data_IF_829119126304
#
_entry.id   IF_829119126304
#
_cell.length_a   1.000
_cell.length_b   1.000
_cell.length_c   1.000
_cell.angle_alpha   90.00
_cell.angle_beta   90.00
_cell.angle_gamma   90.00
#
_symmetry.space_group_name_H-M   'P 1'
#
loop_
_entity.id
_entity.type
_entity.pdbx_description
1 polymer ?
#
# COMPACT_ATOMS: atom_id res chain seq x y z
N UNK A 1 6.36 4.10 -3.69
CA UNK A 1 7.36 4.21 -2.23
C UNK A 1 8.39 4.08 -2.82
N UNK A 2 9.21 5.62 -3.45
CA UNK A 2 10.50 5.90 -3.31
C UNK A 2 11.27 5.26 -2.44
N UNK A 3 11.17 4.53 -1.97
CA UNK A 3 12.33 3.94 -0.95
C UNK A 3 13.39 3.33 -2.09
N UNK A 4 14.72 4.20 -2.54
CA UNK A 4 15.42 3.55 -2.73
C UNK A 4 16.31 4.66 -4.09
N UNK A 5 15.48 5.95 -4.27
CA UNK A 5 16.17 6.29 -5.58
C UNK A 5 16.17 8.29 -5.10
N UNK A 6 17.33 8.69 -4.89
CA UNK A 6 17.46 9.78 -4.44
C UNK A 6 18.95 10.02 -5.88
N UNK A 7 18.63 10.77 -6.74
CA UNK A 7 19.50 11.37 -7.54
C UNK A 7 19.91 12.63 -7.22
N UNK A 8 21.14 13.09 -7.53
CA UNK A 8 21.37 14.15 -6.88
C UNK A 8 21.04 15.36 -7.42
N UNK A 9 20.74 16.56 -6.14
CA UNK A 9 20.57 17.95 -7.02
C UNK A 9 20.84 18.67 -7.66
N UNK A 10 20.01 18.82 -8.98
CA UNK A 10 20.05 19.56 -9.51
C UNK A 10 19.77 21.28 -9.01
N UNK A 11 20.61 22.22 -8.86
CA UNK A 11 20.78 23.80 -8.44
C UNK A 11 19.63 24.47 -9.42
N UNK A 12 18.43 24.95 -9.08
CA UNK A 12 17.96 25.95 -10.08
C UNK A 12 17.48 26.97 -8.81
N UNK A 13 17.87 28.54 -8.43
CA UNK A 13 17.75 29.25 -9.49
C UNK A 13 16.59 30.14 -8.81
N UNK A 14 16.59 31.04 -7.75
CA UNK A 14 16.07 32.19 -7.51
C UNK A 14 15.61 33.05 -8.46
N UNK A 15 14.04 33.09 -8.58
CA UNK A 15 13.47 33.96 -9.60
C UNK A 15 11.95 34.77 -8.58
N UNK A 16 12.99 35.76 -8.13
CA UNK A 16 11.91 37.05 -7.57
C UNK A 16 11.27 37.52 -8.09
N UNK A 17 9.83 37.83 -7.95
CA UNK A 17 8.83 38.64 -8.37
C UNK A 17 7.65 39.28 -7.71
N UNK A 18 8.17 40.29 -6.74
CA UNK A 18 6.45 41.17 -6.37
C UNK A 18 5.79 40.94 -6.66
N UNK A 19 4.59 41.67 -6.70
CA UNK A 19 3.89 42.87 -6.29
C UNK A 19 2.23 42.17 -6.84
N UNK A 20 1.23 42.34 -5.59
CA UNK A 20 0.19 43.26 -5.95
C UNK A 20 -0.77 43.56 -4.80
N UNK A 21 -1.04 45.03 -4.69
CA UNK A 21 -1.79 45.58 -3.49
C UNK A 21 -3.44 44.93 -3.29
N UNK A 22 -3.65 45.42 -1.90
CA UNK A 22 -4.91 46.23 -1.71
C UNK A 22 -5.28 47.50 -1.70
N UNK A 23 -6.11 48.44 -1.71
CA UNK A 23 -7.43 47.66 -0.87
C UNK A 23 -8.99 48.02 -0.98
N UNK A 24 -9.75 47.65 0.35
CA UNK A 24 -10.80 48.76 1.11
C UNK A 24 -12.27 48.60 0.04
N UNK A 25 -13.44 48.21 1.02
CA UNK A 25 -14.49 48.56 0.68
C UNK A 25 -15.70 47.81 1.77
N UNK A 26 -16.11 48.71 2.34
CA UNK A 26 -17.72 48.63 3.56
C UNK A 26 -18.55 48.30 3.16
N UNK A 27 -19.76 47.60 4.22
CA UNK A 27 -20.81 47.89 4.63
C UNK A 27 -21.02 46.88 5.50
N UNK A 28 -21.85 47.07 6.64
CA UNK A 28 -22.17 46.88 7.72
C UNK A 28 -24.00 45.88 7.51
N UNK A 29 -24.44 45.09 8.39
CA UNK A 29 -25.48 44.74 8.86
C UNK A 29 -26.38 44.12 9.83
N UNK A 30 -26.76 45.27 10.99
CA UNK A 30 -27.12 44.63 12.04
C UNK A 30 -28.28 43.74 12.27
N UNK A 31 -28.11 42.50 12.63
CA UNK A 31 -29.23 41.54 13.31
C UNK A 31 -28.98 41.22 14.59
N UNK A 32 -29.86 42.00 15.57
CA UNK A 32 -30.78 41.03 17.15
C UNK A 32 -30.10 39.97 17.76
N UNK A 33 -29.36 40.14 19.17
CA UNK A 33 -29.29 39.66 19.88
C UNK A 33 -30.55 38.79 20.31
N UNK A 34 -30.74 37.22 20.38
CA UNK A 34 -31.71 36.65 20.95
C UNK A 34 -30.95 35.45 22.00
N UNK A 35 -30.77 35.92 23.47
CA UNK A 35 -30.65 35.05 24.50
C UNK A 35 -30.84 33.66 24.19
N UNK A 36 -29.99 32.42 23.87
CA UNK A 36 -30.90 31.36 24.09
C UNK A 36 -29.46 30.33 24.73
N UNK A 37 -29.10 29.86 25.83
CA UNK A 37 -28.44 29.04 26.76
C UNK A 37 -28.73 27.75 26.29
N UNK A 38 -27.78 27.26 25.59
CA UNK A 38 -27.75 25.65 25.20
C UNK A 38 -26.54 25.58 25.45
N UNK A 39 -26.17 24.88 26.60
CA UNK A 39 -24.83 24.45 26.82
C UNK A 39 -24.89 22.90 25.66
N UNK A 40 -24.01 23.28 24.49
CA UNK A 40 -23.29 22.25 23.71
C UNK A 40 -22.21 22.01 24.37
N UNK A 41 -22.34 20.41 24.74
CA UNK A 41 -21.05 20.28 25.06
C UNK A 41 -20.20 19.76 23.70
N UNK A 42 -19.11 20.34 23.52
CA UNK A 42 -18.50 20.16 22.03
C UNK A 42 -17.74 18.74 22.57
N UNK A 43 -18.28 17.84 21.73
CA UNK A 43 -17.73 16.64 21.68
C UNK A 43 -16.53 16.89 20.96
N UNK A 44 -15.29 16.51 22.54
CA UNK A 44 -14.17 17.07 22.11
C UNK A 44 -13.70 16.08 20.82
N UNK A 45 -13.25 17.07 19.86
CA UNK A 45 -12.50 16.40 18.73
C UNK A 45 -11.21 15.59 19.35
N UNK A 46 -11.54 13.76 19.19
CA UNK A 46 -10.53 12.89 19.99
C UNK A 46 -9.24 13.19 19.45
N UNK A 47 -8.70 13.68 20.84
CA UNK A 47 -7.02 14.15 20.26
C UNK A 47 -6.22 13.12 19.73
N UNK A 48 -5.44 13.42 18.66
CA UNK A 48 -5.14 13.07 17.72
C UNK A 48 -3.67 11.98 18.33
N UNK A 49 -3.59 10.99 18.00
CA UNK A 49 -2.48 10.04 19.06
C UNK A 49 -1.04 10.66 18.02
N UNK A 50 -0.06 11.62 19.19
CA UNK A 50 1.47 11.49 18.81
C UNK A 50 1.87 10.33 17.78
N UNK A 51 3.16 10.68 16.99
CA UNK A 51 3.70 9.45 16.30
C UNK A 51 4.63 8.53 17.68
N UNK A 52 5.09 9.19 18.55
CA UNK A 52 5.62 8.48 19.90
C UNK A 52 4.94 7.81 20.58
N UNK A 53 3.51 8.49 20.83
CA UNK A 53 2.54 7.46 21.28
C UNK A 53 2.27 6.33 20.12
N UNK A 54 2.15 6.69 18.76
CA UNK A 54 1.88 5.28 18.30
C UNK A 54 2.51 4.63 18.17
N UNK A 55 4.09 5.06 17.84
CA UNK A 55 5.24 3.89 18.49
C UNK A 55 5.20 3.14 19.65
N UNK A 56 4.79 3.83 20.84
CA UNK A 56 4.34 2.93 22.20
C UNK A 56 3.76 1.93 21.59
N UNK A 57 2.95 1.77 20.93
CA UNK A 57 1.81 0.66 20.67
C UNK A 57 2.20 -0.75 20.26
N UNK A 58 1.99 -1.32 21.11
CA UNK A 58 2.10 -3.11 19.96
C UNK A 58 1.47 -3.25 18.18
N UNK A 59 3.04 -3.74 17.75
CA UNK A 59 2.80 -3.62 16.43
C UNK A 59 1.15 -3.97 15.87
N UNK A 60 0.50 -5.17 16.63
CA UNK A 60 -0.81 -5.49 15.53
C UNK A 60 -1.78 -3.88 16.64
N UNK A 61 -1.79 -3.56 17.25
CA UNK A 61 -2.87 -2.57 17.80
C UNK A 61 -2.90 -1.11 17.27
N UNK A 62 -1.39 -0.92 16.52
CA UNK A 62 -1.01 -0.05 15.84
C UNK A 62 -1.40 0.04 14.52
N UNK A 63 -1.23 -1.24 13.66
CA UNK A 63 -1.95 -2.34 12.52
C UNK A 63 -3.63 -1.37 12.83
N UNK A 64 -4.03 -2.22 13.86
CA UNK A 64 -6.03 -2.16 13.72
C UNK A 64 -6.29 -0.74 13.89
N UNK A 65 -5.54 0.48 14.58
CA UNK A 65 -5.99 1.57 14.58
C UNK A 65 -6.28 2.46 13.72
N UNK A 66 -4.71 2.07 13.03
CA UNK A 66 -4.91 3.25 11.58
C UNK A 66 -5.54 2.51 10.38
N UNK A 67 -5.86 0.88 10.79
CA UNK A 67 -6.63 0.46 9.62
C UNK A 67 -8.36 1.47 10.44
N UNK A 68 -8.64 1.24 10.72
CA UNK A 68 -9.51 1.79 11.80
C UNK A 68 -9.63 2.95 11.30
N UNK A 69 -8.96 4.38 11.40
CA UNK A 69 -8.81 5.57 11.16
C UNK A 69 -8.74 5.75 9.60
N UNK A 70 -8.92 4.84 8.97
CA UNK A 70 -8.81 5.28 7.16
C UNK A 70 -7.08 5.60 6.75
N UNK A 71 -6.12 5.83 7.49
CA UNK A 71 -4.41 6.10 7.73
C UNK A 71 -3.95 5.57 6.39
N UNK A 72 -4.16 3.76 7.17
CA UNK A 72 -3.47 2.88 6.45
C UNK A 72 -4.50 2.21 5.32
N UNK A 73 -4.82 2.18 3.87
CA UNK A 73 -6.25 2.25 3.14
C UNK A 73 -5.97 0.99 2.49
N UNK A 74 -6.58 -0.02 2.56
CA UNK A 74 -6.74 -1.40 1.97
C UNK A 74 -7.69 -1.04 0.65
N UNK A 75 -7.33 -1.75 -0.70
CA UNK A 75 -8.36 -2.18 -1.82
C UNK A 75 -8.66 -2.82 -1.80
N UNK A 76 -10.28 -3.00 -2.02
CA UNK A 76 -10.96 -4.06 -2.11
C UNK A 76 -10.75 -4.56 -3.64
N UNK A 77 -10.70 -5.97 -3.08
CA UNK A 77 -10.18 -7.31 -4.07
C UNK A 77 -11.56 -7.27 -4.80
N UNK A 78 -13.08 -7.35 -4.55
CA UNK A 78 -13.85 -6.86 -5.77
C UNK A 78 -13.71 -6.12 -6.68
N UNK A 79 -13.70 -4.56 -6.25
CA UNK A 79 -13.01 -3.28 -6.91
C UNK A 79 -12.15 -3.56 -7.87
N UNK A 80 -11.28 -4.13 -7.35
CA UNK A 80 -10.09 -3.89 -8.26
C UNK A 80 -10.40 -5.53 -9.61
N UNK A 81 -10.97 -6.42 -8.99
CA UNK A 81 -11.36 -7.19 -10.28
C UNK A 81 -12.40 -6.88 -11.17
N UNK A 82 -13.12 -6.18 -10.92
CA UNK A 82 -14.17 -4.97 -11.46
C UNK A 82 -13.32 -4.58 -12.41
N UNK A 83 -12.46 -3.87 -12.31
CA UNK A 83 -11.61 -2.55 -13.52
C UNK A 83 -10.80 -3.84 -14.58
N UNK A 84 -11.07 -5.35 -14.36
CA UNK A 84 -10.51 -6.17 -15.69
C UNK A 84 -8.54 -6.08 -15.41
N UNK A 85 -8.11 -7.02 -16.04
CA UNK A 85 -6.92 -7.50 -16.14
C UNK A 85 -5.65 -6.66 -16.11
N UNK A 86 -6.03 -5.66 -17.63
CA UNK A 86 -5.11 -4.68 -17.86
C UNK A 86 -5.39 -3.15 -17.29
N UNK A 87 -5.96 -3.34 -16.14
CA UNK A 87 -5.60 -2.42 -15.39
C UNK A 87 -4.51 -2.23 -14.58
N UNK A 88 -4.23 -0.76 -14.72
CA UNK A 88 -3.20 -0.52 -14.02
C UNK A 88 -3.20 0.60 -12.88
N UNK A 89 -2.85 0.25 -11.61
CA UNK A 89 -3.18 0.62 -10.22
C UNK A 89 -2.53 1.86 -10.15
N UNK A 90 -2.95 2.86 -9.50
CA UNK A 90 -3.01 4.43 -9.55
C UNK A 90 -2.37 4.65 -8.32
N UNK A 91 -1.93 5.72 -7.75
CA UNK A 91 -1.08 6.05 -6.34
C UNK A 91 -2.84 5.98 -5.40
N UNK A 92 -2.65 6.08 -3.83
CA UNK A 92 -3.66 5.90 -3.02
C UNK A 92 -4.74 7.10 -3.72
N UNK A 93 -4.05 8.84 -3.56
CA UNK A 93 -4.53 9.98 -3.60
C UNK A 93 -5.35 10.07 -4.85
N UNK A 94 -5.30 9.43 -6.30
CA UNK A 94 -5.35 9.05 -7.57
C UNK A 94 -6.88 8.08 -7.54
N UNK A 95 -6.58 7.55 -6.51
CA UNK A 95 -7.97 6.45 -7.01
C UNK A 95 -9.40 6.99 -6.04
N UNK A 96 -10.35 6.57 -6.86
CA UNK A 96 -11.80 6.90 -6.02
C UNK A 96 -11.93 6.04 -4.72
N UNK A 97 -12.91 6.49 -3.95
CA UNK A 97 -13.30 6.24 -2.46
C UNK A 97 -13.83 4.89 -2.87
N UNK A 98 -14.56 4.22 -3.40
CA UNK A 98 -15.15 3.18 -3.94
C UNK A 98 -13.43 1.64 -3.95
N UNK A 99 -12.67 1.92 -4.61
CA UNK A 99 -11.55 1.85 -4.33
C UNK A 99 -10.76 0.80 -3.33
N UNK A 100 -11.31 1.19 -2.14
CA UNK A 100 -10.67 1.20 -0.91
C UNK A 100 -12.13 0.30 -0.16
N UNK A 101 -11.95 -0.25 0.90
CA UNK A 101 -12.53 -1.46 1.84
C UNK A 101 -13.07 0.04 3.03
N UNK A 102 -14.34 0.04 3.58
CA UNK A 102 -14.34 1.24 4.64
C UNK A 102 -13.39 0.47 5.63
N UNK A 103 -13.14 1.54 6.54
CA UNK A 103 -12.46 1.51 7.58
C UNK A 103 -12.69 0.50 8.53
N UNK A 104 -13.75 0.23 8.89
CA UNK A 104 -14.31 -0.67 10.08
C UNK A 104 -14.07 -2.19 9.19
N UNK A 105 -14.59 -2.40 8.37
CA UNK A 105 -14.18 -3.52 7.36
C UNK A 105 -12.49 -4.05 7.09
N UNK A 106 -11.82 -2.85 7.00
CA UNK A 106 -10.57 -3.51 6.77
C UNK A 106 -10.01 -3.70 8.43
N UNK A 107 -10.52 -3.49 9.25
CA UNK A 107 -9.86 -3.20 10.53
C UNK A 107 -10.40 -4.59 10.76
N UNK A 108 -11.51 -4.72 10.64
CA UNK A 108 -12.35 -6.21 11.07
C UNK A 108 -11.71 -7.43 9.93
N UNK A 109 -11.31 -7.41 8.92
CA UNK A 109 -10.26 -8.10 7.99
C UNK A 109 -8.57 -8.26 8.92
N UNK A 110 -8.50 -7.52 9.31
CA UNK A 110 -7.12 -7.95 9.75
C UNK A 110 -7.22 -9.08 11.00
N UNK A 111 -8.17 -9.03 11.61
CA UNK A 111 -8.49 -10.10 12.44
C UNK A 111 -8.83 -11.42 12.02
N UNK A 112 -8.84 -11.67 10.74
CA UNK A 112 -9.31 -12.85 10.02
C UNK A 112 -8.33 -13.49 9.20
N UNK A 113 -7.64 -14.29 9.03
CA UNK A 113 -6.48 -15.23 8.17
C UNK A 113 -7.07 -15.57 7.25
N UNK A 114 -6.35 -14.92 6.11
CA UNK A 114 -7.03 -14.98 4.85
C UNK A 114 -7.49 -13.32 4.28
N UNK A 115 -8.18 -12.77 5.06
CA UNK A 115 -8.80 -11.65 5.04
C UNK A 115 -8.18 -10.58 4.18
N UNK A 116 -7.04 -10.19 4.59
CA UNK A 116 -5.73 -9.32 3.88
C UNK A 116 -4.70 -9.98 2.95
N UNK A 117 -4.37 -9.38 1.79
CA UNK A 117 -3.42 -9.87 1.02
C UNK A 117 -2.65 -8.92 1.07
N UNK A 118 -1.01 -8.70 1.25
CA UNK A 118 -0.26 -7.90 1.09
C UNK A 118 0.97 -8.32 -0.01
N UNK A 119 1.42 -7.68 -0.66
CA UNK A 119 2.05 -7.63 -1.88
C UNK A 119 3.32 -7.32 -1.50
N UNK A 120 4.72 -7.83 -1.63
CA UNK A 120 5.77 -8.08 -1.50
C UNK A 120 6.37 -8.30 -3.10
N UNK A 121 6.84 -7.15 -4.03
CA UNK A 121 6.94 -6.94 -4.95
C UNK A 121 8.33 -5.75 -5.71
N UNK A 122 9.39 -5.91 -6.80
CA UNK A 122 10.39 -5.10 -7.01
C UNK A 122 9.62 -4.44 -7.77
N UNK A 123 9.97 -2.89 -7.94
CA UNK A 123 9.32 -1.43 -8.69
C UNK A 123 10.02 -1.89 -10.01
N UNK A 124 9.41 -1.72 -11.23
CA UNK A 124 9.67 -2.01 -12.24
C UNK A 124 10.06 -0.75 -13.47
N UNK A 125 10.03 0.58 -12.47
CA UNK A 125 10.38 2.15 -12.72
C UNK A 125 10.33 2.86 -11.97
N UNK A 126 11.19 3.82 -12.01
CA UNK A 126 10.88 5.00 -11.27
C UNK A 126 9.77 5.67 -10.82
N UNK A 127 8.90 5.63 -11.43
CA UNK A 127 7.66 6.73 -11.17
C UNK A 127 6.72 5.82 -11.00
N UNK A 128 6.76 4.64 -11.36
CA UNK A 128 5.83 3.50 -11.01
C UNK A 128 6.05 2.50 -10.70
N UNK A 129 5.51 2.12 -9.66
CA UNK A 129 6.17 0.64 -9.42
C UNK A 129 6.03 -1.11 -10.73
N UNK A 130 4.55 -0.36 -10.91
CA UNK A 130 4.38 -1.71 -12.22
C UNK A 130 3.43 -1.13 -13.18
N UNK A 131 4.49 -0.20 -14.28
CA UNK A 131 3.79 0.68 -15.54
C UNK A 131 2.91 -0.01 -16.58
N UNK A 132 3.21 -1.46 -16.34
CA UNK A 132 2.85 -2.35 -17.88
C UNK A 132 1.61 -2.88 -17.37
N UNK A 133 1.48 -3.36 -15.68
CA UNK A 133 0.26 -3.78 -15.26
C UNK A 133 1.24 -5.39 -14.96
N UNK A 134 2.14 -5.47 -14.70
CA UNK A 134 3.19 -7.18 -14.80
C UNK A 134 2.21 -7.38 -13.42
N UNK A 135 2.91 -6.59 -12.04
CA UNK A 135 2.53 -7.71 -11.18
C UNK A 135 0.72 -7.59 -10.53
N UNK A 136 -0.24 -6.39 -11.37
CA UNK A 136 -1.59 -6.11 -11.36
C UNK A 136 -1.95 -7.40 -11.98
N UNK A 137 -1.75 -7.76 -13.53
CA UNK A 137 -2.18 -8.81 -13.90
C UNK A 137 -2.45 -10.59 -13.27
N UNK A 138 -1.01 -10.43 -12.74
CA UNK A 138 -0.28 -11.58 -12.05
C UNK A 138 -1.60 -12.03 -10.78
N UNK A 139 -1.27 -10.75 -9.72
CA UNK A 139 -2.66 -10.21 -8.63
C UNK A 139 -4.10 -10.73 -9.72
N UNK A 140 -4.29 -10.73 -10.02
CA UNK A 140 -5.87 -10.35 -11.07
C UNK A 140 -5.93 -11.90 -10.82
N UNK A 141 -5.26 -12.65 -11.41
CA UNK A 141 -5.13 -14.06 -11.66
C UNK A 141 -5.44 -15.03 -10.15
N UNK A 142 -4.34 -14.64 -9.45
CA UNK A 142 -4.45 -14.82 -8.20
C UNK A 142 -6.08 -14.85 -7.47
N UNK A 143 -6.03 -13.32 -7.89
CA UNK A 143 -7.52 -12.81 -6.98
C UNK A 143 -8.71 -13.80 -7.40
N UNK A 144 -8.95 -13.94 -8.87
CA UNK A 144 -10.06 -14.89 -8.47
C UNK A 144 -9.95 -16.44 -8.15
N UNK A 145 -9.15 -16.44 -8.15
CA UNK A 145 -9.21 -18.58 -7.44
C UNK A 145 -9.15 -17.91 -5.48
N UNK A 146 -8.52 -16.73 -5.25
CA UNK A 146 -8.31 -16.35 -3.72
C UNK A 146 -10.04 -16.21 -3.39
N UNK A 147 -10.68 -15.20 -4.19
CA UNK A 147 -12.15 -15.11 -3.87
C UNK A 147 -13.35 -16.10 -3.98
N UNK A 148 -12.85 -16.69 -5.08
CA UNK A 148 -13.77 -18.00 -5.10
C UNK A 148 -13.49 -19.49 -3.71
N UNK A 149 -12.22 -19.45 -3.17
CA UNK A 149 -11.93 -19.78 -2.14
C UNK A 149 -12.55 -19.30 -0.89
N UNK A 150 -12.51 -18.32 -0.64
CA UNK A 150 -12.64 -17.46 1.05
C UNK A 150 -13.90 -16.22 0.42
N UNK A 151 -14.96 -17.33 -0.19
CA UNK A 151 -16.34 -16.08 -0.74
C UNK A 151 -17.16 -16.30 0.40
N UNK A 152 -16.58 -16.67 1.70
CA UNK A 152 -18.03 -16.17 3.17
C UNK A 152 -17.06 -14.91 3.60
N UNK A 153 -15.80 -14.41 3.29
CA UNK A 153 -16.11 -13.23 3.44
C UNK A 153 -16.56 -12.17 2.72
N UNK A 154 -17.00 -11.10 3.12
CA UNK A 154 -17.56 -10.27 2.41
C UNK A 154 -16.82 -9.64 1.27
N UNK A 155 -15.30 -9.18 1.24
CA UNK A 155 -14.60 -9.04 0.55
C UNK A 155 -12.86 -9.44 1.00
N UNK A 156 -12.15 -9.23 0.06
CA UNK A 156 -10.22 -9.14 1.13
C UNK A 156 -9.98 -7.87 0.66
N UNK A 157 -9.41 -7.85 1.44
CA UNK A 157 -7.93 -6.10 1.67
C UNK A 157 -6.93 -6.52 1.55
N UNK A 158 -6.66 -5.96 -0.19
CA UNK A 158 -5.38 -6.17 -0.85
C UNK A 158 -4.32 -4.82 -0.26
N UNK A 159 -3.37 -5.34 0.40
CA UNK A 159 -2.22 -4.15 1.02
C UNK A 159 -0.99 -3.99 -0.21
N UNK A 160 -1.01 -2.94 -1.03
CA UNK A 160 -0.32 -2.96 -2.08
C UNK A 160 0.39 -1.29 -1.52
N UNK A 161 1.15 -1.23 -1.15
CA UNK A 161 1.93 -0.20 -1.02
C UNK A 161 2.15 1.37 -1.19
N UNK A 162 2.06 1.28 -2.87
CA UNK A 162 1.73 2.07 -3.77
C UNK A 162 0.28 3.26 -3.98
N UNK A 163 -0.63 1.93 -3.65
CA UNK A 163 -1.82 2.27 -3.48
C UNK A 163 -2.24 2.60 -1.94
N UNK A 164 -1.93 1.97 -1.31
CA UNK A 164 -2.34 1.83 0.21
C UNK A 164 -1.87 2.97 0.91
N UNK A 165 -0.49 3.33 0.60
CA UNK A 165 0.24 4.51 1.21
C UNK A 165 0.28 5.75 0.84
N UNK A 166 0.26 7.28 1.01
CA UNK A 166 0.51 8.69 -0.12
C UNK A 166 1.65 8.18 -0.85
N UNK A 167 1.96 8.93 -2.00
CA UNK A 167 2.78 8.61 -3.02
C UNK A 167 3.32 9.93 -2.94
N UNK A 168 4.16 10.08 -3.59
CA UNK A 168 5.00 11.33 -4.25
C UNK A 168 4.34 11.65 -5.61
N UNK A 169 4.04 12.78 -6.35
CA UNK A 169 3.69 13.07 -7.71
C UNK A 169 4.50 12.46 -8.58
N UNK A 170 4.14 12.41 -9.77
CA UNK A 170 4.56 11.94 -10.80
C UNK A 170 6.21 12.44 -11.88
N UNK A 171 6.06 13.84 -11.05
CA UNK A 171 7.19 14.51 -11.29
C UNK A 171 8.37 14.47 -10.24
N UNK A 172 8.17 14.00 -9.42
CA UNK A 172 8.86 13.87 -8.38
C UNK A 172 8.44 14.70 -7.24
N UNK A 173 7.34 15.05 -6.60
CA UNK A 173 7.47 16.67 -6.32
C UNK A 173 6.58 15.65 -4.62
N UNK A 174 7.35 16.80 -3.79
CA UNK A 174 6.79 16.09 -2.50
C UNK A 174 4.84 16.18 -2.17
N UNK A 175 4.82 14.76 -1.57
CA UNK A 175 3.39 15.03 -0.63
C UNK A 175 2.94 15.97 -0.24
N UNK A 176 2.06 16.44 -0.18
CA UNK A 176 1.36 17.53 0.71
C UNK A 176 2.01 16.97 2.42
N UNK A 177 1.41 18.23 3.02
CA UNK A 177 1.89 18.11 4.55
C UNK A 177 0.84 16.78 5.34
N UNK A 178 -0.59 16.56 4.78
CA UNK A 178 -1.35 16.05 5.22
C UNK A 178 -1.05 14.52 4.44
N UNK A 179 -0.92 14.52 3.47
CA UNK A 179 -0.22 13.30 2.87
C UNK A 179 0.80 12.82 3.56
N UNK A 180 1.82 13.27 4.00
CA UNK A 180 3.24 12.79 4.22
C UNK A 180 2.78 12.99 6.17
N UNK A 181 1.77 13.42 7.07
CA UNK A 181 1.61 13.35 7.89
C UNK A 181 0.77 11.89 7.40
N UNK A 182 -0.25 10.96 6.80
CA UNK A 182 -0.37 10.17 6.90
C UNK A 182 0.33 8.70 6.17
N UNK A 183 1.24 9.15 5.17
CA UNK A 183 2.31 8.50 5.23
C UNK A 183 3.49 8.03 6.61
N UNK A 184 3.85 8.86 7.10
CA UNK A 184 4.76 8.56 8.25
C UNK A 184 4.11 7.87 9.82
N UNK A 185 2.36 7.89 9.79
CA UNK A 185 1.98 7.19 10.61
C UNK A 185 1.59 5.62 9.99
N UNK A 186 1.30 5.78 8.15
CA UNK A 186 1.07 4.31 7.70
C UNK A 186 2.21 3.60 7.86
N UNK A 187 3.55 4.24 7.53
CA UNK A 187 4.67 3.66 7.09
C UNK A 187 4.94 2.94 8.67
N UNK A 188 4.90 3.40 9.47
CA UNK A 188 5.11 2.36 10.98
C UNK A 188 4.15 0.92 11.51
N UNK A 189 3.37 1.22 10.69
CA UNK A 189 2.42 -0.16 10.55
C UNK A 189 2.72 -1.60 9.57
N UNK A 190 3.59 -1.52 8.81
CA UNK A 190 3.85 -2.00 7.28
C UNK A 190 4.78 -3.24 8.11
N UNK A 191 5.42 -3.15 9.48
CA UNK A 191 5.81 -4.54 10.12
C UNK A 191 4.89 -4.68 10.84
N UNK A 192 4.00 -4.47 10.99
CA UNK A 192 2.97 -5.80 11.59
C UNK A 192 1.89 -6.09 10.35
N UNK A 193 1.69 -5.35 8.97
CA UNK A 193 1.02 -5.82 8.18
C UNK A 193 1.92 -7.10 7.47
N UNK A 194 2.92 -7.15 7.35
CA UNK A 194 3.70 -8.33 6.54
C UNK A 194 4.02 -8.87 7.65
N UNK A 195 4.10 -8.98 9.21
CA UNK A 195 4.66 -9.68 10.19
C UNK A 195 3.24 -10.80 10.74
N UNK A 196 2.27 -9.82 10.70
CA UNK A 196 0.94 -10.77 11.20
C UNK A 196 0.74 -12.44 10.42
N UNK A 197 0.01 -12.80 11.49
CA UNK A 197 -0.31 -14.64 10.96
C UNK A 197 -1.93 -14.27 10.92
N UNK A 198 -2.10 -13.61 10.49
CA UNK A 198 -4.08 -12.78 9.94
C UNK A 198 -3.35 -12.34 8.39
N UNK A 199 -2.25 -12.37 7.87
CA UNK A 199 -2.36 -11.66 6.48
C UNK A 199 -1.53 -12.78 5.59
N UNK A 200 -1.75 -12.70 4.66
CA UNK A 200 -1.39 -13.60 3.54
C UNK A 200 0.37 -12.10 2.45
N UNK A 201 0.91 -13.17 2.90
CA UNK A 201 1.98 -12.02 1.75
C UNK A 201 2.22 -12.98 0.74
N UNK A 202 1.73 -12.17 -1.11
CA UNK A 202 2.38 -12.78 -2.06
C UNK A 202 3.86 -12.34 -2.38
N UNK A 203 4.92 -12.76 -2.75
CA UNK A 203 6.27 -12.23 -3.53
C UNK A 203 5.65 -12.47 -4.92
N UNK A 204 6.00 -11.35 -5.63
CA UNK A 204 5.86 -11.33 -6.89
C UNK A 204 7.66 -11.38 -7.75
N UNK A 205 8.06 -12.53 -7.27
CA UNK A 205 9.28 -12.57 -7.39
C UNK A 205 9.66 -12.04 -8.88
N UNK A 206 8.99 -12.98 -10.23
CA UNK A 206 9.10 -12.59 -11.20
C UNK A 206 9.20 -11.00 -12.03
N UNK A 207 10.45 -10.83 -12.58
CA UNK A 207 10.80 -10.07 -13.61
C UNK A 207 10.80 -9.90 -15.10
N UNK A 208 9.41 -8.67 -15.58
CA UNK A 208 9.56 -9.25 -16.97
C UNK A 208 10.50 -9.28 -18.01
N UNK A 209 10.68 -10.43 -18.84
CA UNK A 209 11.69 -10.19 -20.16
C UNK A 209 11.56 -8.86 -21.21
N UNK A 210 12.52 -7.91 -20.97
CA UNK A 210 12.65 -7.02 -21.98
C UNK A 210 13.99 -7.33 -22.94
N UNK A 211 13.48 -7.30 -24.20
CA UNK A 211 14.03 -7.67 -25.09
C UNK A 211 15.14 -6.57 -25.68
N UNK A 212 14.78 -5.24 -25.05
CA UNK A 212 15.83 -3.99 -25.44
C UNK A 212 17.13 -3.78 -24.72
N UNK A 213 18.31 -3.07 -25.54
CA UNK A 213 19.18 -2.85 -24.75
C UNK A 213 18.59 -1.68 -23.73
N UNK A 214 18.39 -1.94 -22.51
CA UNK A 214 18.68 -1.01 -21.04
C UNK A 214 19.61 -0.06 -20.53
N UNK A 215 18.99 0.88 -20.10
CA UNK A 215 20.31 1.76 -20.06
C UNK A 215 20.26 1.45 -18.37
N UNK A 216 21.96 1.97 -17.89
CA UNK A 216 22.72 1.50 -16.72
C UNK A 216 21.04 1.52 -15.43
N UNK A 217 20.69 2.98 -15.60
CA UNK A 217 19.13 2.83 -14.74
C UNK A 217 18.15 2.25 -14.45
N UNK A 218 17.60 1.55 -15.49
CA UNK A 218 16.59 0.67 -16.35
C UNK A 218 17.49 -0.60 -15.65
N UNK A 219 18.53 -0.92 -16.16
CA UNK A 219 18.71 -2.43 -15.19
C UNK A 219 18.45 -2.64 -13.92
N UNK A 220 18.63 -1.28 -12.93
CA UNK A 220 18.34 -1.56 -11.97
C UNK A 220 16.93 -2.05 -11.41
N UNK A 221 16.51 -1.44 -12.17
CA UNK A 221 14.89 -2.19 -12.38
C UNK A 221 14.37 -3.39 -12.60
N UNK A 222 15.61 -3.93 -13.17
CA UNK A 222 15.63 -5.33 -13.67
C UNK A 222 16.56 -6.70 -12.78
N UNK A 223 17.09 -6.26 -11.90
CA UNK A 223 17.04 -6.59 -10.46
C UNK A 223 16.70 -7.89 -9.76
N UNK A 224 17.17 -9.14 -9.75
CA UNK A 224 16.45 -10.06 -9.38
C UNK A 224 15.60 -9.64 -8.22
N UNK A 225 14.60 -10.01 -7.31
CA UNK A 225 13.52 -9.99 -6.47
C UNK A 225 14.69 -9.71 -5.07
N UNK A 226 15.88 -10.98 -5.00
CA UNK A 226 16.44 -11.42 -3.69
C UNK A 226 17.42 -10.61 -3.63
N UNK A 227 17.74 -10.03 -4.66
CA UNK A 227 19.22 -9.05 -4.34
C UNK A 227 18.44 -7.36 -4.53
N UNK A 228 17.26 -6.87 -4.03
CA UNK A 228 16.38 -5.95 -3.87
C UNK A 228 16.25 -5.60 -2.50
N UNK A 229 17.02 -4.52 -1.66
CA UNK A 229 16.97 -4.57 -0.47
C UNK A 229 15.88 -4.74 0.25
N UNK A 230 14.69 -3.54 0.10
CA UNK A 230 13.43 -3.63 0.82
C UNK A 230 12.58 -5.06 0.62
N UNK A 231 12.62 -5.38 -0.68
CA UNK A 231 11.84 -7.10 -1.11
C UNK A 231 12.67 -8.37 0.06
N UNK A 232 13.95 -7.73 0.30
CA UNK A 232 14.61 -9.02 0.82
C UNK A 232 14.22 -9.33 2.61
N UNK A 233 14.04 -7.68 2.89
CA UNK A 233 13.97 -7.29 4.64
C UNK A 233 12.27 -7.86 4.31
N UNK A 234 11.56 -7.49 3.41
CA UNK A 234 9.79 -7.92 3.77
C UNK A 234 9.68 -9.53 3.34
N UNK A 235 10.65 -10.02 2.46
CA UNK A 235 10.79 -11.95 2.74
C UNK A 235 11.38 -12.27 3.80
N UNK A 236 12.36 -11.70 4.20
CA UNK A 236 12.96 -12.25 5.74
C UNK A 236 11.80 -11.88 7.09
N UNK A 237 11.31 -10.64 7.05
CA UNK A 237 10.10 -10.49 8.16
C UNK A 237 8.75 -11.75 8.05
N UNK A 238 9.00 -11.74 6.86
CA UNK A 238 7.53 -12.76 6.39
C UNK A 238 7.60 -14.24 6.60
N UNK A 239 9.12 -14.76 6.24
CA UNK A 239 9.66 -16.07 6.46
C UNK A 239 9.62 -16.36 7.98
N UNK A 240 10.18 -15.35 8.44
CA UNK A 240 10.29 -15.69 10.24
C UNK A 240 9.25 -15.95 10.69
N UNK A 241 8.23 -15.45 10.71
CA UNK A 241 6.93 -15.03 11.44
C UNK A 241 5.64 -15.45 10.80
N UNK A 242 5.61 -15.88 9.70
CA UNK A 242 4.53 -16.42 8.92
C UNK A 242 4.56 -17.95 8.98
N UNK A 243 3.47 -18.87 8.73
CA UNK A 243 2.94 -20.33 8.24
C UNK A 243 3.11 -19.99 6.80
N UNK A 244 3.61 -21.91 6.98
CA UNK A 244 3.88 -22.17 5.21
C UNK A 244 3.07 -21.42 4.39
N UNK A 245 1.62 -21.35 4.79
CA UNK A 245 0.07 -21.23 3.92
C UNK A 245 -0.10 -19.80 3.30
N UNK A 246 0.92 -18.60 4.32
CA UNK A 246 0.57 -17.62 4.46
C UNK A 246 1.51 -16.80 3.54
N UNK A 247 2.93 -17.30 3.62
CA UNK A 247 4.00 -16.85 2.87
C UNK A 247 4.02 -17.46 0.83
N UNK A 248 3.48 -16.78 -0.12
CA UNK A 248 3.17 -17.48 -1.51
C UNK A 248 4.30 -16.63 -2.43
N UNK A 249 4.99 -17.36 -3.30
CA UNK A 249 5.73 -16.75 -4.06
C UNK A 249 5.18 -17.34 -5.87
N UNK A 250 4.27 -16.20 -6.08
CA UNK A 250 3.67 -16.49 -7.18
C UNK A 250 4.57 -16.56 -8.38
N UNK A 251 5.77 -16.28 -8.56
CA UNK A 251 6.61 -16.56 -9.66
C UNK A 251 7.23 -17.97 -10.04
N UNK A 252 7.09 -18.57 -8.78
CA UNK A 252 7.22 -20.05 -9.15
C UNK A 252 5.68 -20.91 -9.65
N UNK A 253 4.66 -20.40 -9.42
CA UNK A 253 3.47 -20.93 -9.37
C UNK A 253 2.47 -19.93 -11.02
N UNK A 254 3.49 -19.93 -11.64
CA UNK A 254 2.81 -18.84 -13.37
C UNK A 254 1.65 -19.82 -13.92
N UNK A 255 2.10 -21.64 -13.83
CA UNK A 255 1.66 -22.07 -14.80
C UNK A 255 -0.11 -22.51 -13.88
N UNK A 256 0.09 -22.68 -13.03
CA UNK A 256 -1.59 -22.65 -12.03
C UNK A 256 -2.28 -21.59 -12.12
N UNK A 257 -1.39 -20.26 -11.96
CA UNK A 257 -2.06 -19.12 -12.42
C UNK A 257 -2.50 -18.54 -13.40
N UNK A 258 -2.11 -19.21 -14.72
CA UNK A 258 -2.66 -19.68 -16.09
C UNK A 258 -4.10 -20.54 -16.24
N UNK A 259 -3.69 -21.63 -15.46
CA UNK A 259 -4.81 -22.49 -15.38
C UNK A 259 -6.01 -22.22 -15.01
N UNK A 260 -6.96 -21.80 -15.86
CA UNK A 260 -8.24 -21.74 -15.65
C UNK A 260 -8.92 -22.43 -14.90
N UNK A 261 -8.46 -23.80 -14.82
CA UNK A 261 -9.03 -24.97 -13.80
C UNK A 261 -8.57 -25.32 -12.69
N UNK A 262 -7.51 -24.46 -12.06
CA UNK A 262 -6.70 -24.67 -11.07
C UNK A 262 -7.44 -24.23 -10.11
N UNK A 263 -7.60 -24.43 -8.91
CA UNK A 263 -8.32 -24.18 -7.75
C UNK A 263 -7.24 -23.51 -6.93
N UNK A 264 -7.60 -22.88 -5.65
CA UNK A 264 -6.65 -22.16 -5.08
C UNK A 264 -5.71 -22.65 -4.26
N UNK A 265 -6.34 -23.90 -4.05
CA UNK A 265 -5.10 -25.18 -3.22
C UNK A 265 -4.05 -25.71 -3.79
N UNK A 266 -4.08 -25.81 -5.05
CA UNK A 266 -3.15 -25.84 -6.40
C UNK A 266 -2.06 -24.79 -6.24
N UNK A 267 -2.87 -23.69 -6.38
CA UNK A 267 -1.92 -22.71 -6.75
C UNK A 267 -0.66 -22.06 -5.16
N UNK A 268 -1.92 -22.39 -4.14
CA UNK A 268 -1.45 -22.25 -2.77
C UNK A 268 0.11 -23.27 -2.66
N UNK A 269 -0.37 -24.26 -2.81
CA UNK A 269 0.14 -25.83 -2.62
C UNK A 269 2.02 -25.38 -3.68
N UNK A 270 1.75 -25.22 -4.81
CA UNK A 270 2.83 -24.27 -5.55
C UNK A 270 4.05 -23.41 -5.37
N UNK A 271 2.76 -22.30 -4.59
CA UNK A 271 3.35 -21.26 -4.10
C UNK A 271 4.28 -20.99 -2.89
N UNK A 272 3.55 -22.20 -1.92
CA UNK A 272 4.39 -22.01 -0.87
C UNK A 272 5.87 -21.83 -1.10
N UNK A 273 6.14 -20.49 -0.24
CA UNK A 273 7.38 -19.84 -0.19
C UNK A 273 8.41 -20.81 0.50
N UNK A 274 9.79 -21.47 -0.01
CA UNK A 274 11.00 -21.46 0.80
C UNK A 274 11.96 -21.10 1.53
N UNK A 275 11.38 -21.31 2.75
CA UNK A 275 12.37 -20.53 4.45
C UNK A 275 13.40 -20.84 3.58
N UNK A 276 14.02 -18.98 3.66
CA UNK A 276 15.59 -19.14 3.44
C UNK A 276 16.51 -19.44 4.50
N UNK A 277 17.51 -20.10 4.39
CA UNK A 277 18.42 -20.64 5.33
C UNK A 277 19.15 -19.24 5.75
N UNK A 278 19.25 -19.54 7.31
CA UNK A 278 19.89 -18.27 7.93
C UNK A 278 20.60 -17.79 7.22
N UNK A 279 21.12 -16.44 7.05
CA UNK A 279 22.25 -16.01 6.71
C UNK A 279 23.34 -16.14 7.66
N UNK A 280 24.83 -17.18 7.18
CA UNK A 280 25.54 -17.02 7.80
C UNK A 280 26.36 -15.50 7.82
N UNK A 281 26.66 -15.50 9.24
CA UNK A 281 27.82 -14.07 9.16
C UNK A 281 29.27 -14.30 8.37
N UNK A 282 29.26 -12.91 7.95
CA UNK A 282 30.40 -12.80 6.84
C UNK A 282 31.71 -13.01 7.75
#
# INVERSE_FOLDING_TARGET
>A
ACFGARPPRAEMGVCTSNICDEPAGAAATKVIEVEGDQDQGYAEEPEEITLEELDALPPRDRAQLLLSQGTLRLLSASWLMSQGEEYIVQRQQDLPEEAFLQPEVASELFGKVFGIVALSYGWLSQFHPDPDGFHARCLHKYLGKHLARFNRLPDVGIFWDYASLPQCDLEGNERTEEEEYDWQRGLRALSAIYGSSHTVVLQLTSIPEDPRQLTEDEQFYRTPYLLRGWCFFECTVAALLKDADQLLDLGVATQELEDATAEWDQVQERARGSRLPPLMPE
#
